data_IF_197411069728
#
_entry.id   IF_197411069728
#
_cell.length_a   1.000
_cell.length_b   1.000
_cell.length_c   1.000
_cell.angle_alpha   90.00
_cell.angle_beta   90.00
_cell.angle_gamma   90.00
#
_symmetry.space_group_name_H-M   'P 1'
#
loop_
_entity.id
_entity.type
_entity.pdbx_description
1 polymer ?
#
# COMPACT_ATOMS: atom_id res chain seq x y z
N UNK A 1 24.08 21.46 0.31
CA UNK A 1 22.30 21.36 0.24
C UNK A 1 21.80 22.16 1.03
N UNK A 2 20.73 22.48 0.84
CA UNK A 2 19.51 23.56 1.94
C UNK A 2 18.49 22.76 2.78
N UNK A 3 18.80 22.12 3.55
CA UNK A 3 17.69 20.91 4.11
C UNK A 3 16.62 21.63 4.72
N UNK A 4 15.22 21.39 3.94
CA UNK A 4 14.19 22.38 4.32
C UNK A 4 13.23 20.80 4.71
N UNK A 5 12.52 21.19 5.92
CA UNK A 5 11.37 20.00 6.33
C UNK A 5 10.47 20.53 5.17
N UNK A 6 9.56 18.94 4.99
CA UNK A 6 8.29 18.93 4.45
C UNK A 6 6.64 19.27 5.27
N UNK A 7 6.48 20.26 4.85
CA UNK A 7 5.24 20.96 6.37
C UNK A 7 4.16 21.16 5.43
N UNK A 8 4.05 21.24 4.05
CA UNK A 8 3.13 21.58 3.56
C UNK A 8 2.83 20.81 2.10
N UNK A 9 2.01 20.69 1.11
CA UNK A 9 1.17 19.53 0.34
C UNK A 9 2.37 20.07 -1.00
N UNK A 10 2.86 21.69 -1.15
CA UNK A 10 3.45 21.86 -1.88
C UNK A 10 4.78 21.51 -1.45
N UNK A 11 5.24 21.45 -0.58
CA UNK A 11 6.96 21.03 -0.09
C UNK A 11 6.66 19.62 -0.61
N UNK A 12 5.86 18.61 -0.52
CA UNK A 12 5.75 17.30 -0.62
C UNK A 12 5.81 17.25 -1.93
N UNK A 13 5.17 17.74 -2.89
CA UNK A 13 4.62 18.02 -4.23
C UNK A 13 6.29 17.89 -4.70
N UNK A 14 6.33 19.12 -4.27
CA UNK A 14 7.81 19.40 -4.75
C UNK A 14 9.13 18.52 -4.73
N UNK A 15 8.94 18.30 -3.58
CA UNK A 15 10.50 16.77 -3.30
C UNK A 15 10.01 15.53 -4.08
N UNK A 16 8.43 15.32 -4.25
CA UNK A 16 8.23 14.21 -5.25
C UNK A 16 8.82 14.52 -6.47
N UNK A 17 8.40 16.03 -7.18
CA UNK A 17 9.37 16.10 -8.66
C UNK A 17 10.90 15.82 -8.11
N UNK A 18 11.23 16.54 -7.28
CA UNK A 18 13.05 16.17 -7.08
C UNK A 18 13.55 14.64 -6.99
N UNK A 19 12.87 14.09 -6.08
CA UNK A 19 13.45 12.53 -6.44
C UNK A 19 13.21 12.16 -7.55
N UNK A 20 11.91 12.45 -8.72
CA UNK A 20 11.68 11.80 -10.12
C UNK A 20 12.64 12.22 -10.80
N UNK A 21 13.45 13.44 -10.60
CA UNK A 21 14.80 13.66 -11.48
C UNK A 21 16.08 13.10 -11.25
N UNK A 22 15.79 12.91 -9.80
CA UNK A 22 17.25 11.76 -9.05
C UNK A 22 16.90 10.47 -8.71
N UNK A 23 15.84 9.87 -9.19
CA UNK A 23 15.82 8.69 -9.04
C UNK A 23 16.67 7.15 -9.40
N UNK A 24 16.95 7.63 -9.97
CA UNK A 24 18.55 6.50 -10.71
C UNK A 24 19.90 6.77 -10.24
N UNK A 25 19.64 8.10 -9.05
CA UNK A 25 20.86 8.25 -8.82
C UNK A 25 21.68 7.32 -7.90
N UNK A 26 23.36 7.11 -8.76
CA UNK A 26 23.97 5.80 -8.55
C UNK A 26 24.32 6.13 -7.19
N UNK A 27 24.65 4.87 -6.28
CA UNK A 27 25.38 5.20 -5.28
C UNK A 27 26.63 5.93 -4.72
N UNK A 28 26.93 6.32 -3.72
CA UNK A 28 27.56 6.98 -3.14
C UNK A 28 27.89 8.67 -3.65
N UNK A 29 26.88 8.95 -4.60
CA UNK A 29 26.82 10.00 -5.58
C UNK A 29 26.05 11.07 -4.27
N UNK A 30 26.43 12.63 -4.74
CA UNK A 30 25.67 13.52 -4.01
C UNK A 30 24.41 13.39 -4.61
N UNK A 31 24.04 12.88 -5.48
CA UNK A 31 22.27 12.66 -6.12
C UNK A 31 21.43 11.84 -5.41
N UNK A 32 22.80 10.81 -4.74
CA UNK A 32 22.21 9.75 -4.18
C UNK A 32 21.68 10.12 -2.59
N UNK A 33 22.77 11.09 -1.85
CA UNK A 33 22.32 11.42 -0.50
C UNK A 33 21.30 12.35 -0.24
N UNK A 34 20.96 13.40 -1.43
CA UNK A 34 20.12 14.12 -1.74
C UNK A 34 18.56 13.19 -1.62
N UNK A 35 18.51 12.14 -2.77
CA UNK A 35 17.44 10.67 -2.71
C UNK A 35 17.45 10.69 -1.42
N UNK A 36 18.15 9.72 -0.91
CA UNK A 36 17.74 9.62 0.23
C UNK A 36 17.69 9.76 1.62
N UNK A 37 18.19 11.35 1.80
CA UNK A 37 17.33 12.35 2.34
C UNK A 37 15.77 12.58 1.99
N UNK A 38 15.38 13.07 1.06
CA UNK A 38 14.21 13.20 0.37
C UNK A 38 13.19 12.31 0.43
N UNK A 39 13.72 10.77 0.49
CA UNK A 39 12.71 10.33 0.35
C UNK A 39 12.49 9.73 1.95
N UNK A 40 13.18 9.82 2.80
CA UNK A 40 13.18 9.87 4.42
C UNK A 40 12.06 10.76 4.77
N UNK A 41 12.31 12.32 4.08
CA UNK A 41 11.42 13.57 5.02
C UNK A 41 9.82 13.15 4.28
N UNK A 42 9.82 12.37 3.16
CA UNK A 42 8.47 11.91 2.42
C UNK A 42 7.75 11.22 3.03
N UNK A 43 8.35 10.13 3.88
CA UNK A 43 8.35 8.96 4.03
C UNK A 43 7.64 9.36 5.32
N UNK A 44 8.27 10.07 6.66
CA UNK A 44 7.81 11.14 7.95
C UNK A 44 6.20 11.95 7.43
N UNK A 45 6.47 12.64 6.16
CA UNK A 45 5.28 13.48 5.59
C UNK A 45 3.78 12.80 5.62
N UNK A 46 3.87 11.53 4.96
CA UNK A 46 3.03 10.44 4.25
C UNK A 46 2.88 9.53 5.61
N UNK A 47 3.63 9.52 6.45
CA UNK A 47 2.72 8.70 7.60
C UNK A 47 1.80 9.99 8.59
N UNK A 48 1.78 10.74 8.71
CA UNK A 48 1.13 12.07 9.09
C UNK A 48 0.40 12.64 8.40
N UNK A 49 -0.10 12.46 7.22
CA UNK A 49 -1.34 13.21 6.34
C UNK A 49 -2.09 12.34 5.28
N UNK A 50 -1.10 10.84 5.53
CA UNK A 50 -1.63 10.06 4.44
C UNK A 50 -1.26 8.40 4.74
N UNK A 51 -1.87 7.95 6.33
CA UNK A 51 -2.38 6.94 7.39
C UNK A 51 -2.50 5.93 6.35
N UNK A 52 -2.29 4.95 6.26
CA UNK A 52 -2.46 3.44 5.30
C UNK A 52 -3.48 2.71 6.17
N UNK A 53 -4.71 2.93 6.09
CA UNK A 53 -5.78 1.94 6.83
C UNK A 53 -5.78 0.88 6.57
N UNK A 54 -5.92 -0.17 7.55
CA UNK A 54 -5.60 -1.23 7.18
C UNK A 54 -6.70 -1.76 6.05
N UNK A 55 -6.42 -2.71 5.21
CA UNK A 55 -7.39 -3.10 3.91
C UNK A 55 -8.72 -3.77 5.08
N UNK A 56 -9.52 -3.41 4.12
CA UNK A 56 -11.00 -3.79 4.48
C UNK A 56 -10.94 -5.51 4.66
N UNK A 57 -11.65 -6.00 5.87
CA UNK A 57 -11.67 -7.29 6.04
C UNK A 57 -11.58 -8.30 3.99
N UNK A 58 -12.41 -7.75 3.48
CA UNK A 58 -13.17 -8.50 2.17
C UNK A 58 -11.43 -8.08 0.78
N UNK A 59 -10.91 -6.71 0.98
CA UNK A 59 -9.80 -6.04 0.40
C UNK A 59 -8.52 -7.35 0.94
N UNK A 60 -8.53 -7.45 1.99
CA UNK A 60 -7.26 -8.68 2.84
C UNK A 60 -7.52 -10.03 2.43
N UNK A 61 -9.08 -10.37 1.93
CA UNK A 61 -9.09 -12.09 2.15
C UNK A 61 -8.89 -11.87 0.34
N UNK A 62 -9.68 -11.28 -0.34
CA UNK A 62 -9.01 -10.91 -1.86
C UNK A 62 -7.67 -10.78 -2.27
N UNK A 63 -6.81 -10.09 -1.80
CA UNK A 63 -5.40 -9.78 -1.91
C UNK A 63 -4.66 -11.39 -1.43
N UNK A 64 -5.33 -12.10 -0.30
CA UNK A 64 -4.98 -13.22 0.05
C UNK A 64 -4.99 -14.40 -0.96
N UNK A 65 -6.27 -14.37 -1.48
CA UNK A 65 -6.71 -15.34 -2.94
C UNK A 65 -5.81 -15.02 -4.28
N UNK A 66 -5.18 -13.70 -4.29
CA UNK A 66 -4.75 -13.35 -5.75
C UNK A 66 -3.14 -13.91 -5.39
N UNK A 67 -2.73 -13.58 -4.26
CA UNK A 67 -1.44 -13.64 -3.65
C UNK A 67 -1.10 -15.31 -3.61
N UNK A 68 -2.30 -15.90 -3.72
CA UNK A 68 -1.86 -17.75 -3.65
C UNK A 68 -2.05 -18.24 -4.83
N UNK A 69 -2.73 -17.44 -5.90
CA UNK A 69 -3.19 -18.07 -7.08
C UNK A 69 -4.17 -19.44 -6.81
N UNK A 70 -5.12 -18.91 -5.52
CA UNK A 70 -6.25 -19.88 -5.46
C UNK A 70 -7.44 -19.06 -6.04
N UNK A 71 -7.96 -19.06 -7.08
CA UNK A 71 -8.77 -18.33 -7.48
C UNK A 71 -10.00 -18.52 -6.26
N UNK A 72 -11.23 -17.81 -6.67
CA UNK A 72 -12.53 -17.47 -5.44
C UNK A 72 -13.41 -18.60 -5.79
N UNK A 73 -12.52 -19.73 -6.16
CA UNK A 73 -13.63 -21.14 -6.54
C UNK A 73 -12.96 -22.24 -5.21
N UNK A 74 -11.84 -21.92 -5.53
CA UNK A 74 -11.03 -23.10 -4.92
C UNK A 74 -10.91 -22.81 -3.42
N UNK A 75 -11.04 -21.50 -3.29
CA UNK A 75 -11.48 -20.83 -1.84
C UNK A 75 -12.81 -21.44 -1.31
N UNK A 76 -13.75 -21.01 -2.05
CA UNK A 76 -15.11 -21.41 -1.61
C UNK A 76 -15.44 -23.15 -1.09
N UNK A 77 -14.81 -23.94 -2.08
CA UNK A 77 -14.33 -25.09 -1.91
C UNK A 77 -13.62 -25.63 -0.28
N UNK A 78 -12.71 -24.65 -0.34
CA UNK A 78 -12.27 -25.07 0.99
C UNK A 78 -13.01 -24.49 2.28
N UNK A 79 -13.57 -23.75 2.53
CA UNK A 79 -14.91 -23.65 3.18
C UNK A 79 -16.23 -24.33 2.95
N UNK A 80 -16.27 -24.81 2.00
CA UNK A 80 -17.07 -25.84 2.50
C UNK A 80 -16.49 -27.34 3.02
N UNK A 81 -15.16 -27.25 2.62
CA UNK A 81 -14.26 -28.65 3.12
C UNK A 81 -14.26 -28.55 4.76
N UNK A 82 -14.47 -27.53 5.26
CA UNK A 82 -13.91 -27.13 6.54
C UNK A 82 -15.43 -26.94 7.13
N UNK A 83 -16.75 -27.26 6.29
CA UNK A 83 -18.15 -27.41 7.07
C UNK A 83 -19.20 -25.88 7.24
N UNK A 84 -18.24 -25.08 6.34
CA UNK A 84 -19.14 -23.64 6.38
C UNK A 84 -19.79 -24.05 5.65
N UNK A 85 -21.18 -23.64 6.27
CA UNK A 85 -22.66 -23.35 5.54
C UNK A 85 -22.62 -22.67 3.99
N UNK A 86 -23.16 -23.08 3.10
CA UNK A 86 -23.21 -21.90 2.00
C UNK A 86 -23.91 -20.80 2.67
N UNK A 87 -25.07 -21.10 3.39
CA UNK A 87 -25.65 -19.77 3.96
C UNK A 87 -24.93 -18.94 4.55
N UNK A 88 -23.65 -19.38 5.20
CA UNK A 88 -22.72 -18.08 5.77
C UNK A 88 -21.46 -17.94 4.66
N UNK A 89 -21.12 -18.45 3.68
CA UNK A 89 -20.56 -18.04 2.50
C UNK A 89 -21.54 -16.74 1.95
N UNK A 90 -22.88 -17.49 1.52
CA UNK A 90 -23.25 -16.23 1.03
C UNK A 90 -24.15 -15.01 1.85
N UNK A 91 -24.00 -14.90 2.64
CA UNK A 91 -24.39 -14.24 3.82
C UNK A 91 -22.90 -13.08 4.20
N UNK A 92 -21.71 -13.48 4.01
CA UNK A 92 -20.38 -13.01 3.85
C UNK A 92 -20.45 -12.14 2.49
N UNK A 93 -20.49 -12.96 1.06
CA UNK A 93 -20.76 -12.52 0.07
C UNK A 93 -21.56 -11.58 -0.61
N UNK A 94 -22.78 -11.80 0.07
CA UNK A 94 -24.15 -10.52 -0.04
C UNK A 94 -23.62 -8.99 0.94
N UNK A 95 -23.23 -9.27 1.87
CA UNK A 95 -22.69 -8.28 2.78
C UNK A 95 -21.23 -7.13 2.23
N UNK A 96 -20.70 -7.85 0.84
CA UNK A 96 -19.76 -7.58 0.22
C UNK A 96 -19.88 -6.66 -0.49
N UNK A 97 -21.61 -6.09 -1.12
CA UNK A 97 -21.99 -5.43 -2.23
C UNK A 97 -22.85 -4.41 -1.54
N UNK A 98 -22.77 -3.87 -0.39
CA UNK A 98 -23.59 -2.93 0.17
C UNK A 98 -22.39 -2.41 0.90
#
# INVERSE_FOLDING_TARGET
MNLKPIRTESDYQQALKEIEQIFDAEPNTPEYEKLDILTTLVEVYEQQNYPIDPPSPIAAILYYLESRNQGVSTFIENLKHHGVSEEIINIALNEMTH
#
